data_IF_418967036837
#
_entry.id   IF_418967036837
#
_cell.length_a   1.000
_cell.length_b   1.000
_cell.length_c   1.000
_cell.angle_alpha   90.00
_cell.angle_beta   90.00
_cell.angle_gamma   90.00
#
_symmetry.space_group_name_H-M   'P 1'
#
loop_
_entity.id
_entity.type
_entity.pdbx_description
1 polymer ?
#
# COMPACT_ATOMS: atom_id res chain seq x y z
N UNK A 1 -21.97 -29.47 15.98
CA UNK A 1 -20.98 -29.53 16.04
C UNK A 1 -19.89 -28.41 15.36
N UNK A 2 -19.90 -26.75 15.69
CA UNK A 2 -19.27 -25.89 14.54
C UNK A 2 -17.59 -26.40 15.31
N UNK A 3 -16.79 -26.31 14.38
CA UNK A 3 -15.22 -26.49 14.98
C UNK A 3 -14.83 -24.89 14.66
N UNK A 4 -14.59 -24.66 15.59
CA UNK A 4 -13.74 -23.08 16.04
C UNK A 4 -12.43 -23.11 15.59
N UNK A 5 -12.56 -22.95 14.07
CA UNK A 5 -10.96 -22.65 13.39
C UNK A 5 -10.52 -21.31 14.08
N UNK A 6 -9.25 -22.04 15.29
CA UNK A 6 -8.25 -20.94 15.47
C UNK A 6 -7.56 -20.44 14.63
N UNK A 7 -8.83 -18.75 14.37
CA UNK A 7 -7.40 -17.76 14.21
C UNK A 7 -6.16 -17.24 14.79
N UNK A 8 -5.06 -17.53 14.67
CA UNK A 8 -3.68 -16.81 15.46
C UNK A 8 -3.89 -15.52 14.77
N UNK A 9 -4.59 -14.47 15.47
CA UNK A 9 -4.30 -13.00 15.45
C UNK A 9 -2.72 -12.53 15.76
N UNK A 10 -1.70 -12.18 14.92
CA UNK A 10 -0.55 -11.48 15.36
C UNK A 10 -0.56 -10.66 16.87
N UNK A 11 -0.59 -11.46 17.87
CA UNK A 11 -0.43 -10.17 19.45
C UNK A 11 0.93 -9.64 19.55
N UNK A 12 0.66 -8.29 18.94
CA UNK A 12 2.36 -7.43 18.91
C UNK A 12 2.74 -7.74 20.28
N UNK A 13 3.45 -8.26 21.09
CA UNK A 13 4.21 -8.32 22.61
C UNK A 13 4.66 -7.05 22.29
N UNK A 14 4.75 -6.04 23.30
CA UNK A 14 5.90 -4.88 22.93
C UNK A 14 7.28 -5.49 24.00
N UNK A 15 8.16 -5.81 22.87
CA UNK A 15 9.10 -6.20 23.40
C UNK A 15 10.07 -4.61 23.22
N UNK A 16 10.48 -4.43 24.19
CA UNK A 16 10.99 -3.03 24.31
C UNK A 16 12.50 -3.15 23.91
N UNK A 17 12.96 -3.87 23.23
CA UNK A 17 14.53 -4.56 23.19
C UNK A 17 14.44 -3.39 21.83
N UNK A 18 15.06 -2.73 21.89
CA UNK A 18 15.37 -1.65 20.21
C UNK A 18 15.73 -2.49 19.05
N UNK A 19 14.49 -2.52 18.49
CA UNK A 19 14.90 -3.62 16.66
C UNK A 19 15.55 -2.44 16.44
N UNK A 20 17.03 -3.21 15.91
CA UNK A 20 17.99 -1.98 14.99
C UNK A 20 17.14 -2.13 13.35
N UNK A 21 17.12 -0.73 14.03
CA UNK A 21 17.27 -0.23 12.14
C UNK A 21 18.27 -0.83 10.90
N UNK A 22 17.88 -1.62 9.80
CA UNK A 22 18.83 -1.57 9.00
C UNK A 22 18.56 -0.81 8.01
N UNK A 23 19.50 0.46 7.65
CA UNK A 23 19.78 0.36 6.03
C UNK A 23 20.81 -0.05 5.71
N UNK A 24 20.16 -0.43 4.26
CA UNK A 24 20.96 -0.75 2.82
C UNK A 24 20.83 0.43 2.40
N UNK A 25 21.72 0.98 0.71
CA UNK A 25 21.47 1.70 0.62
C UNK A 25 20.19 2.42 -0.07
N UNK A 26 19.63 1.63 -0.67
CA UNK A 26 17.75 1.67 -1.09
C UNK A 26 16.98 1.48 -0.22
N UNK A 27 17.18 0.58 0.74
CA UNK A 27 15.81 0.26 1.68
C UNK A 27 16.10 0.74 3.54
N UNK A 28 15.15 0.77 4.21
CA UNK A 28 15.22 1.06 5.49
C UNK A 28 14.01 0.01 6.26
N UNK A 29 14.41 -0.70 6.96
CA UNK A 29 13.74 -1.96 7.58
C UNK A 29 14.00 -2.36 9.24
N UNK A 30 13.83 -2.94 9.54
CA UNK A 30 13.70 -3.65 11.28
C UNK A 30 14.54 -5.09 10.73
N UNK A 31 15.07 -5.72 11.64
CA UNK A 31 14.90 -7.04 12.12
C UNK A 31 13.54 -8.02 12.57
N UNK A 32 12.66 -7.17 13.10
CA UNK A 32 11.11 -7.54 13.06
C UNK A 32 10.54 -7.06 11.72
N UNK A 33 10.86 -6.50 10.98
CA UNK A 33 10.15 -6.74 10.04
C UNK A 33 10.30 -7.79 8.88
N UNK A 34 11.53 -7.88 8.83
CA UNK A 34 11.95 -9.70 8.57
C UNK A 34 11.44 -10.60 8.91
N UNK A 35 11.58 -10.36 10.50
CA UNK A 35 10.63 -11.68 11.25
C UNK A 35 9.13 -11.58 10.76
N UNK A 36 8.16 -10.60 10.79
CA UNK A 36 7.55 -10.63 10.57
C UNK A 36 6.89 -11.31 9.06
N UNK A 37 7.62 -11.00 8.13
CA UNK A 37 7.23 -11.35 6.55
C UNK A 37 7.36 -12.43 6.79
N UNK A 38 8.75 -13.55 7.38
CA UNK A 38 9.18 -14.89 7.27
C UNK A 38 8.04 -15.44 8.19
N UNK A 39 6.90 -15.19 9.25
CA UNK A 39 6.20 -15.55 9.80
C UNK A 39 5.25 -15.66 8.79
N UNK A 40 4.64 -14.17 7.96
CA UNK A 40 3.94 -14.37 6.99
C UNK A 40 3.37 -15.49 5.81
N UNK A 41 5.10 -15.74 5.24
CA UNK A 41 5.59 -16.45 4.13
C UNK A 41 5.29 -18.10 4.77
N UNK A 42 5.75 -17.93 5.83
CA UNK A 42 5.44 -19.69 6.02
C UNK A 42 4.02 -20.39 6.89
N UNK A 43 3.24 -19.27 7.35
CA UNK A 43 2.01 -19.69 7.66
C UNK A 43 0.95 -19.67 6.16
N UNK A 44 1.26 -18.51 5.50
CA UNK A 44 0.29 -18.80 4.38
C UNK A 44 1.18 -19.48 3.05
N UNK A 45 2.04 -20.28 2.91
CA UNK A 45 2.59 -20.75 2.18
C UNK A 45 1.77 -22.13 1.60
N UNK A 46 1.07 -23.01 2.10
CA UNK A 46 -0.08 -24.16 2.31
C UNK A 46 -1.10 -22.66 1.09
N UNK A 47 -0.86 -21.93 1.40
CA UNK A 47 -2.24 -20.97 0.28
C UNK A 47 -2.03 -20.18 -0.89
N UNK A 48 -0.59 -20.82 -1.21
CA UNK A 48 -0.40 -20.08 -2.23
C UNK A 48 -1.10 -20.04 -3.51
N UNK A 49 -1.89 -21.20 -3.79
CA UNK A 49 -2.42 -21.83 -4.85
C UNK A 49 -4.05 -20.83 -5.27
N UNK A 50 -4.17 -20.25 -3.99
CA UNK A 50 -5.53 -19.38 -3.70
C UNK A 50 -5.18 -18.26 -4.57
N UNK A 51 -6.52 -17.42 -4.61
CA UNK A 51 -6.11 -16.09 -5.98
C UNK A 51 -5.52 -15.09 -5.05
N UNK A 52 -5.15 -13.95 -5.96
CA UNK A 52 -4.53 -13.03 -4.63
C UNK A 52 -5.43 -12.32 -3.62
N UNK A 53 -7.10 -12.66 -4.32
CA UNK A 53 -7.74 -11.59 -3.58
C UNK A 53 -8.27 -12.56 -2.08
N UNK A 54 -8.35 -13.55 -2.14
CA UNK A 54 -8.54 -14.77 -0.85
C UNK A 54 -6.88 -14.26 -0.01
N UNK A 55 -5.97 -14.38 -0.68
CA UNK A 55 -4.63 -13.95 -0.02
C UNK A 55 -4.93 -12.71 0.77
N UNK A 56 -4.87 -11.74 0.01
CA UNK A 56 -5.34 -10.42 0.70
C UNK A 56 -6.24 -10.21 1.57
N UNK A 57 -7.12 -11.16 2.11
CA UNK A 57 -8.22 -11.31 2.98
C UNK A 57 -7.73 -11.74 3.79
N UNK A 58 -6.85 -13.10 3.74
CA UNK A 58 -6.69 -13.74 4.61
C UNK A 58 -4.87 -13.30 5.74
N UNK A 59 -3.75 -12.46 4.90
CA UNK A 59 -2.86 -11.75 5.14
C UNK A 59 -3.51 -10.62 6.10
N UNK A 60 -4.38 -9.49 5.37
CA UNK A 60 -5.28 -8.74 6.10
C UNK A 60 -5.59 -9.12 7.25
N UNK A 61 -6.19 -10.43 7.84
CA UNK A 61 -6.65 -10.79 9.28
C UNK A 61 -5.57 -10.65 10.39
N UNK A 62 -4.45 -11.18 9.16
CA UNK A 62 -3.39 -11.19 10.70
C UNK A 62 -2.77 -10.03 10.74
N UNK A 63 -2.98 -9.11 10.56
CA UNK A 63 -2.49 -7.40 10.81
C UNK A 63 -4.16 -6.76 11.72
N UNK A 64 -5.29 -7.69 11.85
CA UNK A 64 -6.15 -7.35 12.54
C UNK A 64 -5.63 -6.86 14.20
N UNK A 65 -6.36 -5.74 14.55
CA UNK A 65 -5.98 -5.22 16.03
C UNK A 65 -4.62 -4.47 15.92
N UNK A 66 -3.69 -4.14 14.80
CA UNK A 66 -2.66 -3.59 15.00
C UNK A 66 -3.22 -2.02 15.05
N UNK A 67 -2.41 -1.27 15.89
CA UNK A 67 -2.85 0.31 16.23
C UNK A 67 -2.18 1.45 14.44
N UNK A 68 -3.18 1.85 14.22
CA UNK A 68 -3.02 2.97 12.39
C UNK A 68 -2.00 4.03 13.32
N UNK A 69 -1.06 4.00 12.71
CA UNK A 69 -0.34 4.93 12.91
C UNK A 69 0.61 5.85 11.23
N UNK A 70 0.06 6.71 11.34
CA UNK A 70 0.32 8.08 10.47
C UNK A 70 1.82 8.07 9.85
N UNK A 71 2.25 8.67 8.60
CA UNK A 71 3.31 9.52 8.58
C UNK A 71 4.76 8.04 8.52
N UNK A 72 4.36 6.98 8.33
CA UNK A 72 5.38 5.75 8.90
C UNK A 72 6.03 6.00 8.25
N UNK A 73 6.10 6.31 6.54
CA UNK A 73 7.39 6.83 5.05
C UNK A 73 8.07 7.53 5.54
N UNK A 74 8.26 8.76 6.56
CA UNK A 74 8.79 10.00 6.31
C UNK A 74 9.52 10.32 7.44
N UNK A 75 10.69 8.92 7.52
CA UNK A 75 11.60 8.77 8.77
C UNK A 75 13.14 9.09 7.66
N UNK A 76 12.82 9.25 6.57
CA UNK A 76 14.48 9.29 5.88
C UNK A 76 14.71 11.05 5.38
N UNK A 77 15.48 11.68 4.84
CA UNK A 77 15.52 12.87 4.42
C UNK A 77 15.62 13.14 2.77
N UNK A 78 16.36 12.05 2.56
CA UNK A 78 16.26 11.09 0.90
C UNK A 78 15.15 9.91 0.97
N UNK A 79 14.33 9.93 -0.41
CA UNK A 79 13.41 8.98 -0.83
C UNK A 79 14.48 7.57 -0.54
N UNK A 80 13.59 6.48 -0.04
CA UNK A 80 14.11 5.32 0.21
C UNK A 80 12.95 4.39 0.56
N UNK A 81 12.84 3.10 -0.34
CA UNK A 81 12.28 1.86 0.11
C UNK A 81 11.99 1.98 1.52
N UNK A 82 10.74 2.03 2.11
CA UNK A 82 10.36 2.06 3.74
C UNK A 82 9.66 0.75 3.64
N UNK A 83 10.50 0.11 4.34
CA UNK A 83 9.91 -1.12 4.81
C UNK A 83 8.99 -1.42 6.43
N UNK A 84 7.91 -0.79 6.76
CA UNK A 84 7.31 -1.36 7.99
C UNK A 84 6.30 -2.14 8.48
N UNK A 85 6.24 -3.21 8.65
CA UNK A 85 5.18 -4.16 8.83
C UNK A 85 4.35 -4.22 10.53
N UNK A 86 5.04 -3.47 11.09
CA UNK A 86 4.39 -3.06 12.47
C UNK A 86 3.83 -1.91 12.47
N UNK A 87 4.00 -0.66 11.85
CA UNK A 87 2.77 0.28 11.82
C UNK A 87 2.47 0.51 10.56
N UNK A 88 1.49 0.66 10.63
CA UNK A 88 0.78 0.78 9.14
C UNK A 88 -0.51 1.70 9.08
N UNK A 89 -0.29 2.47 8.07
CA UNK A 89 -2.03 3.34 8.14
C UNK A 89 -2.88 2.71 6.91
N UNK A 90 -3.80 3.40 6.33
CA UNK A 90 -4.80 2.29 5.31
C UNK A 90 -4.03 2.80 3.91
N UNK A 91 -2.98 3.27 3.51
CA UNK A 91 -2.42 3.10 2.52
C UNK A 91 -1.02 1.77 2.29
N UNK A 92 -0.40 2.16 2.93
CA UNK A 92 0.21 1.13 3.32
C UNK A 92 0.04 -0.26 3.86
N UNK A 93 -1.30 -0.43 4.23
CA UNK A 93 -1.82 -1.34 4.70
C UNK A 93 -1.69 -2.15 3.10
N UNK A 94 -2.58 -1.42 2.47
CA UNK A 94 -2.95 -1.84 0.88
C UNK A 94 -1.79 -2.68 0.23
N UNK A 95 -0.64 -1.80 0.51
CA UNK A 95 0.28 -1.77 -0.51
C UNK A 95 0.87 -2.86 -0.09
N UNK A 96 1.14 -3.36 1.04
CA UNK A 96 2.02 -4.39 1.86
C UNK A 96 1.48 -5.89 1.43
N UNK A 97 -0.09 -5.68 1.78
CA UNK A 97 -1.45 -6.46 1.43
C UNK A 97 -1.04 -7.21 -0.34
N UNK A 98 -0.90 -6.67 -0.49
CA UNK A 98 -1.26 -6.48 -2.28
C UNK A 98 0.59 -6.99 -2.77
N UNK A 99 1.48 -6.66 -2.12
CA UNK A 99 3.10 -7.41 -2.32
C UNK A 99 3.35 -8.14 -2.06
N UNK A 100 2.54 -8.78 -0.67
CA UNK A 100 3.06 -9.61 0.29
C UNK A 100 2.26 -11.26 -0.36
N UNK A 101 0.71 -10.89 -0.70
CA UNK A 101 0.01 -11.82 -1.69
C UNK A 101 0.54 -11.82 -3.25
N UNK A 102 1.48 -11.24 -3.66
CA UNK A 102 2.07 -11.20 -4.69
C UNK A 102 3.47 -12.16 -4.61
N UNK A 103 4.49 -12.00 -3.26
CA UNK A 103 5.16 -12.43 -3.40
C UNK A 103 4.99 -13.82 -3.02
N UNK A 104 3.83 -14.32 -2.64
CA UNK A 104 3.46 -15.87 -2.03
C UNK A 104 3.30 -16.30 -3.08
N UNK A 105 2.81 -15.99 -4.61
CA UNK A 105 2.34 -16.55 -5.74
C UNK A 105 4.06 -16.69 -6.90
N UNK A 106 4.68 -15.62 -6.36
CA UNK A 106 6.02 -15.89 -7.35
C UNK A 106 7.27 -17.42 -6.78
N UNK A 107 7.73 -17.49 -7.59
CA UNK A 107 8.51 -18.78 -7.62
C UNK A 107 9.88 -18.14 -6.33
N UNK A 108 10.12 -16.97 -6.66
CA UNK A 108 11.41 -16.49 -5.07
C UNK A 108 10.20 -16.14 -3.85
N UNK A 109 10.33 -16.71 -2.79
CA UNK A 109 9.57 -15.93 -2.10
C UNK A 109 10.39 -15.39 -0.66
N UNK A 110 11.34 -14.33 -1.43
CA UNK A 110 12.69 -13.80 -0.47
C UNK A 110 12.29 -12.64 0.02
N UNK A 111 12.10 -11.87 1.11
CA UNK A 111 12.13 -10.78 1.56
C UNK A 111 12.88 -9.43 0.50
N UNK A 112 14.06 -9.89 -0.19
CA UNK A 112 14.05 -9.07 -1.47
C UNK A 112 12.90 -8.75 -2.39
N UNK A 113 12.29 -9.95 -2.78
CA UNK A 113 11.35 -10.08 -4.13
C UNK A 113 9.98 -9.39 -3.23
N UNK A 114 9.86 -10.03 -2.23
CA UNK A 114 8.64 -8.73 -1.45
C UNK A 114 9.04 -6.77 -1.70
N UNK A 115 10.32 -6.97 -1.40
CA UNK A 115 10.67 -5.56 -1.26
C UNK A 115 10.54 -4.71 -2.35
N UNK A 116 10.93 -5.86 -4.02
CA UNK A 116 10.71 -5.23 -5.38
C UNK A 116 9.29 -5.03 -5.47
N UNK A 117 8.38 -6.16 -5.09
CA UNK A 117 6.93 -6.34 -5.64
C UNK A 117 6.15 -4.48 -4.93
N UNK A 118 6.91 -4.70 -3.47
CA UNK A 118 6.39 -3.39 -3.02
C UNK A 118 6.71 -1.93 -3.47
N UNK A 119 7.90 -1.97 -4.22
CA UNK A 119 8.20 -0.64 -4.73
C UNK A 119 7.89 -0.59 -6.01
N UNK A 120 7.43 -1.41 -6.62
CA UNK A 120 6.59 -2.11 -7.87
C UNK A 120 5.03 -0.70 -7.43
N UNK A 121 4.64 -1.11 -6.47
CA UNK A 121 3.46 -1.04 -6.13
C UNK A 121 3.13 0.68 -5.78
N UNK A 122 4.44 1.00 -4.94
CA UNK A 122 4.68 2.38 -4.22
C UNK A 122 4.83 3.57 -5.19
N UNK A 123 5.27 2.91 -5.84
CA UNK A 123 6.42 4.21 -7.17
C UNK A 123 5.97 4.55 -8.25
N UNK A 124 5.61 5.48 -9.36
CA UNK A 124 5.19 5.50 -10.98
C UNK A 124 5.92 4.91 -11.14
N UNK A 125 5.15 3.99 -12.15
CA UNK A 125 5.55 3.14 -13.40
C UNK A 125 6.67 2.00 -12.64
N UNK A 126 6.38 1.48 -11.22
CA UNK A 126 7.39 0.50 -10.42
C UNK A 126 8.32 1.40 -10.50
N UNK A 127 8.85 2.46 -10.55
CA UNK A 127 10.23 3.42 -10.48
C UNK A 127 10.71 4.19 -9.19
N UNK A 128 11.50 3.90 -8.46
CA UNK A 128 11.69 4.70 -7.08
C UNK A 128 12.90 5.15 -7.19
N UNK A 129 12.48 6.57 -7.75
CA UNK A 129 13.54 7.95 -7.42
C UNK A 129 13.66 9.06 -6.49
N UNK A 130 12.90 10.26 -6.55
CA UNK A 130 13.00 11.19 -5.80
C UNK A 130 11.78 10.92 -5.07
N UNK A 131 11.17 11.86 -4.01
CA UNK A 131 10.46 12.30 -2.94
C UNK A 131 9.01 12.16 -3.94
N UNK A 132 9.23 12.67 -5.18
CA UNK A 132 7.88 13.34 -6.01
C UNK A 132 7.64 11.44 -7.10
N UNK A 133 8.36 10.57 -7.08
CA UNK A 133 7.97 9.39 -7.76
C UNK A 133 7.10 8.70 -6.65
N UNK A 134 6.94 8.74 -5.45
CA UNK A 134 5.77 8.04 -4.91
C UNK A 134 4.56 7.99 -5.63
N UNK A 135 3.76 7.95 -5.39
CA UNK A 135 2.21 7.64 -5.31
C UNK A 135 1.90 8.37 -4.47
N UNK A 136 1.33 9.72 -4.18
CA UNK A 136 0.89 10.27 -2.80
C UNK A 136 -0.38 10.29 -3.22
N UNK A 137 -1.00 10.09 -4.14
CA UNK A 137 -2.60 10.44 -4.25
C UNK A 137 -2.96 9.33 -4.70
N UNK A 138 -4.25 8.58 -3.22
CA UNK A 138 -4.48 7.66 -3.44
C UNK A 138 -5.43 7.26 -4.96
N UNK A 139 -5.88 7.78 -5.73
CA UNK A 139 -6.63 7.93 -7.07
C UNK A 139 -5.23 7.54 -7.63
N UNK A 140 -4.11 8.43 -7.88
CA UNK A 140 -2.80 8.01 -8.93
C UNK A 140 -2.51 6.89 -8.19
N UNK A 141 -2.19 6.16 -7.03
CA UNK A 141 -2.06 4.72 -6.91
C UNK A 141 -3.07 3.86 -7.62
N UNK A 142 -4.32 3.93 -7.59
CA UNK A 142 -4.98 2.99 -8.21
C UNK A 142 -4.92 3.14 -10.18
N UNK A 143 -4.40 4.14 -10.54
CA UNK A 143 -4.77 4.54 -11.98
C UNK A 143 -3.49 3.72 -12.13
N UNK A 144 -2.05 4.50 -11.71
CA UNK A 144 -0.86 3.31 -12.16
C UNK A 144 -0.51 2.27 -11.87
N UNK A 145 -1.30 1.47 -10.22
CA UNK A 145 -1.29 0.12 -10.50
C UNK A 145 -1.72 -0.62 -11.88
N UNK A 146 -3.09 -0.21 -12.16
CA UNK A 146 -4.46 -0.60 -12.93
C UNK A 146 -3.50 -0.82 -14.56
N UNK A 147 -2.89 0.91 -14.80
CA UNK A 147 -2.16 0.68 -15.69
C UNK A 147 -0.96 -0.70 -15.68
N UNK A 148 -0.31 -0.74 -15.15
CA UNK A 148 0.70 -1.74 -14.67
C UNK A 148 0.23 -3.24 -14.34
N UNK A 149 -1.58 -3.52 -14.84
CA UNK A 149 -2.10 -4.75 -14.48
C UNK A 149 -1.97 -5.08 -12.82
N UNK A 150 -1.17 -4.40 -11.66
CA UNK A 150 -1.49 -4.72 -10.18
C UNK A 150 -2.58 -4.76 -9.87
N UNK A 151 -3.93 -4.18 -10.61
CA UNK A 151 -5.06 -4.19 -9.55
C UNK A 151 -6.29 -3.83 -11.42
N UNK A 152 -7.38 -3.77 -10.65
CA UNK A 152 -8.33 -3.38 -11.23
C UNK A 152 -9.48 -2.61 -10.96
N UNK A 153 -10.40 -1.70 -11.85
CA UNK A 153 -11.11 -0.69 -11.85
C UNK A 153 -12.36 -1.19 -11.90
N UNK A 154 -12.89 -2.11 -11.60
CA UNK A 154 -14.56 -2.70 -11.73
C UNK A 154 -15.31 -1.22 -11.73
N UNK A 155 -15.19 0.08 -10.75
CA UNK A 155 -15.79 0.99 -10.53
C UNK A 155 -16.73 1.62 -11.53
N UNK A 156 -15.58 1.86 -12.60
CA UNK A 156 -15.59 2.17 -14.09
C UNK A 156 -16.81 1.83 -14.82
N UNK A 157 -17.55 0.38 -14.34
CA UNK A 157 -18.36 -0.42 -15.16
C UNK A 157 -20.08 0.01 -14.67
N UNK A 158 -19.60 0.70 -12.89
CA UNK A 158 -20.93 1.02 -12.52
C UNK A 158 -20.65 2.04 -11.66
N UNK A 159 -19.99 2.64 -11.46
CA UNK A 159 -19.78 4.17 -11.20
C UNK A 159 -19.97 5.26 -11.73
N UNK A 160 -20.14 6.36 -11.34
CA UNK A 160 -20.51 8.08 -11.75
C UNK A 160 -19.15 8.36 -11.96
N UNK A 161 -18.56 9.11 -13.31
CA UNK A 161 -17.93 9.58 -13.72
C UNK A 161 -17.43 11.22 -12.07
N UNK A 162 -16.45 11.10 -11.63
CA UNK A 162 -15.74 12.07 -10.86
C UNK A 162 -14.45 13.22 -10.84
N UNK A 163 -15.29 14.26 -10.77
CA UNK A 163 -14.34 15.44 -11.39
C UNK A 163 -12.75 15.43 -10.27
N UNK A 164 -12.16 14.70 -10.27
CA UNK A 164 -10.97 14.90 -9.93
C UNK A 164 -9.93 15.94 -9.46
N UNK A 165 -10.30 17.32 -8.92
CA UNK A 165 -9.52 18.18 -8.90
C UNK A 165 -9.01 18.05 -7.87
N UNK A 166 -7.35 17.90 -8.45
CA UNK A 166 -6.13 17.74 -6.96
C UNK A 166 -5.07 18.99 -7.57
N UNK A 167 -5.12 19.29 -6.16
CA UNK A 167 -4.04 20.56 -5.85
C UNK A 167 -3.58 20.61 -4.35
N UNK A 168 -3.87 19.98 -3.68
CA UNK A 168 -3.81 20.04 -1.91
C UNK A 168 -2.12 20.23 -1.92
N UNK A 169 -1.29 19.31 -2.44
CA UNK A 169 0.01 19.44 -2.02
C UNK A 169 1.12 20.75 -2.67
N UNK A 170 0.64 20.64 -3.84
CA UNK A 170 1.39 21.86 -4.62
C UNK A 170 0.75 23.34 -3.75
N UNK A 171 -0.37 23.50 -3.24
CA UNK A 171 -1.18 24.18 -2.28
C UNK A 171 -0.38 24.80 -1.07
N UNK A 172 -0.15 23.25 -0.10
CA UNK A 172 0.00 23.22 1.15
C UNK A 172 1.43 22.71 1.19
N UNK A 173 2.63 23.38 0.50
CA UNK A 173 4.25 22.43 0.58
C UNK A 173 4.48 22.48 1.67
N UNK A 174 4.46 23.17 2.70
CA UNK A 174 4.65 23.56 4.28
C UNK A 174 3.90 22.02 5.37
N UNK A 175 2.83 21.58 4.72
CA UNK A 175 2.07 20.43 5.39
C UNK A 175 3.07 19.24 5.01
N UNK A 176 4.07 19.23 4.59
CA UNK A 176 5.02 17.83 3.56
C UNK A 176 6.46 18.43 4.10
N UNK A 177 7.12 17.89 4.69
CA UNK A 177 8.64 17.80 5.00
C UNK A 177 9.25 17.58 3.80
N UNK A 178 8.83 16.55 2.68
CA UNK A 178 9.94 16.65 1.82
C UNK A 178 9.52 17.65 0.85
N UNK A 179 8.33 18.85 0.79
CA UNK A 179 8.28 20.04 -0.41
C UNK A 179 8.34 21.06 0.54
N UNK A 180 8.41 21.30 1.80
CA UNK A 180 8.87 22.52 2.44
C UNK A 180 10.25 22.60 1.97
N UNK A 181 10.24 24.12 1.21
CA UNK A 181 11.66 24.59 1.14
C UNK A 181 12.48 24.12 0.01
N UNK A 182 11.79 22.97 -0.42
CA UNK A 182 11.91 22.54 -2.16
C UNK A 182 11.13 22.29 -3.50
N UNK A 183 11.38 24.46 -4.05
CA UNK A 183 10.24 24.76 -4.97
C UNK A 183 10.26 23.65 -6.62
N UNK A 184 11.62 22.71 -6.28
CA UNK A 184 11.33 22.04 -7.76
C UNK A 184 10.53 20.53 -7.52
N UNK A 185 10.69 20.41 -6.01
CA UNK A 185 9.39 19.34 -5.88
C UNK A 185 8.35 19.82 -5.85
N UNK A 186 7.62 20.84 -5.51
CA UNK A 186 6.08 21.81 -5.45
C UNK A 186 6.22 21.79 -7.47
N UNK A 187 6.78 22.33 -7.78
CA UNK A 187 6.37 22.11 -9.09
C UNK A 187 6.32 20.90 -10.09
N UNK A 188 7.09 19.91 -9.55
CA UNK A 188 6.82 18.69 -9.88
C UNK A 188 5.61 17.83 -9.61
N UNK A 189 5.17 18.14 -8.47
CA UNK A 189 3.80 17.62 -7.51
C UNK A 189 2.57 18.17 -8.23
N UNK A 190 2.74 19.65 -8.96
CA UNK A 190 1.99 20.42 -9.32
C UNK A 190 1.31 19.96 -10.62
N UNK A 191 2.68 19.57 -11.49
CA UNK A 191 2.06 19.13 -12.73
C UNK A 191 1.41 17.47 -12.92
N UNK A 192 2.26 16.35 -11.73
CA UNK A 192 1.75 15.59 -11.52
C UNK A 192 0.10 15.81 -11.32
N UNK A 193 -0.49 16.47 -9.84
CA UNK A 193 -1.97 16.96 -9.44
C UNK A 193 -2.22 17.62 -11.25
N UNK A 194 -1.89 18.35 -11.98
CA UNK A 194 -2.25 18.64 -13.16
C UNK A 194 -3.05 17.47 -14.13
N UNK A 195 -1.81 16.39 -14.59
CA UNK A 195 -2.01 15.22 -15.09
C UNK A 195 -3.23 14.69 -14.54
N UNK A 196 -2.81 14.73 -13.33
CA UNK A 196 -4.08 13.58 -12.49
C UNK A 196 -5.63 14.55 -12.70
N UNK A 197 -5.75 15.56 -12.64
CA UNK A 197 -6.90 16.11 -12.64
C UNK A 197 -8.00 16.26 -14.09
N UNK A 198 -6.59 15.92 -14.98
CA UNK A 198 -7.22 15.88 -16.45
C UNK A 198 -7.73 13.92 -17.03
N UNK A 199 -7.62 13.25 -15.77
CA UNK A 199 -7.79 12.07 -15.46
C UNK A 199 -9.19 11.43 -15.44
N UNK A 200 -9.95 10.69 -16.13
CA UNK A 200 -11.50 10.04 -15.38
C UNK A 200 -11.51 9.06 -14.59
N UNK A 201 -12.01 9.55 -13.62
CA UNK A 201 -12.32 8.55 -12.70
C UNK A 201 -13.77 8.05 -12.36
N UNK A 202 -13.62 7.47 -11.62
CA UNK A 202 -15.33 7.14 -11.17
C UNK A 202 -15.91 6.16 -9.45
N UNK A 203 -16.74 6.90 -9.06
CA UNK A 203 -16.83 6.74 -7.36
C UNK A 203 -17.85 6.25 -7.95
N UNK A 204 -18.77 6.04 -6.13
CA UNK A 204 -19.87 5.40 -6.25
C UNK A 204 -20.13 6.21 -5.11
N UNK A 205 -21.65 6.97 -5.48
CA UNK A 205 -22.39 7.52 -4.50
C UNK A 205 -22.98 7.16 -3.31
N UNK A 206 -22.66 7.75 -2.48
CA UNK A 206 -22.97 7.26 -0.91
C UNK A 206 -24.40 6.77 -0.85
N UNK A 207 -25.49 6.92 -1.86
CA UNK A 207 -26.82 7.05 -1.57
C UNK A 207 -27.00 5.69 -2.23
N UNK A 208 -26.07 5.25 -3.56
CA UNK A 208 -26.07 3.62 -3.92
C UNK A 208 -25.30 2.57 -3.35
N UNK A 209 -24.71 2.75 -2.20
CA UNK A 209 -23.78 2.22 -1.52
C UNK A 209 -24.47 0.51 -0.75
N UNK A 210 -25.70 0.76 -0.83
CA UNK A 210 -26.71 -0.07 0.05
C UNK A 210 -27.22 -1.19 -1.72
N UNK A 211 -26.86 -0.73 -2.50
CA UNK A 211 -27.30 -1.06 -3.75
C UNK A 211 -25.84 -2.21 -4.58
N UNK A 212 -24.75 -1.19 -3.60
CA UNK A 212 -23.73 -1.81 -3.88
C UNK A 212 -22.51 -3.32 -3.41
N UNK A 213 -23.65 -3.57 -2.33
CA UNK A 213 -22.52 -4.98 -1.51
C UNK A 213 -23.00 -6.23 -2.30
N UNK A 214 -23.73 -5.81 -3.36
CA UNK A 214 -23.49 -7.07 -4.04
C UNK A 214 -22.15 -7.42 -4.90
N UNK A 215 -21.83 -5.78 -5.01
CA UNK A 215 -20.51 -5.98 -6.81
C UNK A 215 -19.41 -6.25 -5.97
N UNK A 216 -19.36 -5.81 -4.75
CA UNK A 216 -18.21 -6.19 -3.55
C UNK A 216 -17.97 -7.64 -3.67
N UNK A 217 -16.27 -7.86 -4.15
CA UNK A 217 -15.99 -9.12 -3.67
C UNK A 217 -14.73 -9.09 -2.76
N UNK A 218 -14.75 -10.29 -2.80
CA UNK A 218 -13.70 -10.70 -1.45
C UNK A 218 -12.24 -9.86 -2.34
N UNK A 219 -11.42 -9.28 -1.41
CA UNK A 219 -9.93 -9.19 -1.47
C UNK A 219 -10.27 -7.43 -2.69
N UNK A 220 -11.28 -6.87 -2.33
CA UNK A 220 -11.70 -5.59 -3.28
C UNK A 220 -11.28 -4.63 -2.04
N UNK A 221 -10.59 -3.22 -2.59
CA UNK A 221 -10.15 -2.56 -1.59
C UNK A 221 -11.02 -1.18 -1.97
N UNK A 222 -11.35 -0.78 -0.79
CA UNK A 222 -13.25 0.19 -0.63
C UNK A 222 -12.24 1.35 0.24
#
# INVERSE_FOLDING_TARGET
QLSTSNSASYKATPDTSFSKTVQQEDWVYTEQDVAIFNELMMQFSPSKDETIAKLITKIGRFFEGQPYVAHALEVTDQEKLIINLRDLDCTTYAEHLLALSRTLKSENQSFEDYAKELEAIRYRDGKRGAYTSRLHYFSEWIYDNAENGMVQTPTDQFGTPYPNQLGYMSQNPNAYKHLANKPDYVRQIQQIEQELSNKSYSYVPKKLYNNMEAQLKEGDIV
#
